data_IF_044236209013
#
_entry.id   IF_044236209013
#
_cell.length_a   1.000
_cell.length_b   1.000
_cell.length_c   1.000
_cell.angle_alpha   90.00
_cell.angle_beta   90.00
_cell.angle_gamma   90.00
#
_symmetry.space_group_name_H-M   'P 1'
#
loop_
_entity.id
_entity.type
_entity.pdbx_description
1 polymer ?
#
# COMPACT_ATOMS: atom_id res chain seq x y z
N UNK A 1 16.52 6.35 -12.93
CA UNK A 1 16.47 5.09 -11.61
C UNK A 1 15.84 5.90 -10.08
N UNK A 2 14.98 5.68 -9.51
CA UNK A 2 14.65 6.17 -8.05
C UNK A 2 15.67 5.87 -7.23
N UNK A 3 15.87 6.77 -6.04
CA UNK A 3 17.19 6.58 -5.05
C UNK A 3 16.41 6.59 -3.90
N UNK A 4 16.38 6.26 -3.22
CA UNK A 4 15.84 5.49 -1.57
C UNK A 4 16.67 6.02 -0.54
N UNK A 5 16.32 6.89 0.25
CA UNK A 5 16.90 7.58 1.15
C UNK A 5 15.99 6.63 2.85
N UNK A 6 16.85 5.66 3.51
CA UNK A 6 16.07 5.11 4.69
C UNK A 6 16.98 5.57 5.93
N UNK A 7 17.04 5.57 7.00
CA UNK A 7 17.22 5.47 8.18
C UNK A 7 17.15 6.76 8.92
N UNK A 8 18.09 7.16 10.30
CA UNK A 8 18.09 8.28 10.91
C UNK A 8 19.28 8.87 9.86
N UNK A 9 19.16 10.26 9.07
CA UNK A 9 20.09 10.48 8.39
C UNK A 9 21.17 11.33 9.21
N UNK A 10 22.59 10.75 10.05
CA UNK A 10 23.37 10.98 10.45
C UNK A 10 23.64 12.54 10.08
N UNK A 11 24.35 13.28 11.10
CA UNK A 11 24.41 14.91 10.81
C UNK A 11 26.33 15.20 10.19
N UNK A 12 26.39 13.62 9.73
CA UNK A 12 27.78 13.34 9.11
C UNK A 12 27.57 13.09 7.18
N UNK A 13 26.09 13.60 6.91
CA UNK A 13 26.20 13.84 4.84
C UNK A 13 26.06 12.75 4.31
N UNK A 14 26.28 11.43 4.78
CA UNK A 14 26.35 10.56 4.01
C UNK A 14 24.99 9.90 3.28
N UNK A 15 24.03 10.75 3.74
CA UNK A 15 22.69 10.68 2.91
C UNK A 15 22.06 12.08 2.69
N UNK A 16 22.82 12.96 1.71
CA UNK A 16 22.16 14.73 1.81
C UNK A 16 21.64 14.52 0.46
N UNK A 17 20.16 15.36 0.54
CA UNK A 17 20.15 15.70 -1.20
C UNK A 17 21.01 16.89 -1.32
N UNK A 18 21.65 16.96 -2.40
CA UNK A 18 22.65 18.27 -2.66
C UNK A 18 21.79 19.03 -3.87
N UNK A 19 20.62 18.47 -4.57
CA UNK A 19 19.76 19.25 -5.47
C UNK A 19 18.87 20.12 -4.66
N UNK A 20 18.37 21.28 -5.13
CA UNK A 20 17.20 21.85 -5.00
C UNK A 20 15.80 20.70 -5.12
N UNK A 21 14.75 20.83 -4.60
CA UNK A 21 13.59 19.57 -4.92
C UNK A 21 12.83 20.80 -5.07
N UNK A 22 11.60 19.54 -5.85
CA UNK A 22 10.81 19.96 -5.36
C UNK A 22 9.60 18.88 -5.24
N UNK A 23 8.76 18.71 -3.91
CA UNK A 23 8.33 17.80 -3.15
C UNK A 23 7.28 17.69 -2.80
N UNK A 24 6.94 16.47 -1.93
CA UNK A 24 5.53 16.30 -1.67
C UNK A 24 5.80 15.52 0.02
N UNK A 25 5.48 15.72 0.60
CA UNK A 25 5.31 15.29 2.16
C UNK A 25 4.08 14.66 3.03
N UNK A 26 3.96 13.48 3.05
CA UNK A 26 2.68 12.62 3.93
C UNK A 26 3.34 10.84 3.73
N UNK A 27 1.73 10.48 4.24
CA UNK A 27 1.83 9.12 4.81
C UNK A 27 2.28 8.20 3.72
N UNK A 28 1.28 8.58 2.79
CA UNK A 28 1.51 7.87 1.46
C UNK A 28 1.05 6.30 1.27
N UNK A 29 0.11 6.13 2.09
CA UNK A 29 0.04 4.77 2.51
C UNK A 29 -0.91 4.46 1.14
N UNK A 30 -0.53 3.11 0.31
CA UNK A 30 -1.50 2.82 -0.56
C UNK A 30 -1.62 3.07 -1.71
N UNK A 31 -0.95 4.49 -2.02
CA UNK A 31 -0.60 5.26 -3.29
C UNK A 31 -1.80 5.20 -3.94
N UNK A 32 -2.85 5.56 -3.45
CA UNK A 32 -3.94 5.94 -4.74
C UNK A 32 -3.88 6.84 -5.43
N UNK A 33 -4.91 7.13 -6.21
CA UNK A 33 -4.76 8.03 -7.30
C UNK A 33 -4.65 9.80 -7.06
N UNK A 34 -5.49 10.03 -6.06
CA UNK A 34 -4.85 11.24 -5.15
C UNK A 34 -3.53 11.45 -5.23
N UNK A 35 -2.87 10.66 -4.55
CA UNK A 35 -1.31 10.48 -4.29
C UNK A 35 -0.52 10.17 -5.30
N UNK A 36 -0.61 9.53 -6.54
CA UNK A 36 -0.54 9.87 -7.67
C UNK A 36 -0.47 10.83 -8.69
N UNK A 37 -1.49 11.84 -8.32
CA UNK A 37 -1.79 13.18 -9.28
C UNK A 37 -0.34 14.02 -8.46
N UNK A 38 -0.55 14.25 -6.92
CA UNK A 38 0.34 14.80 -6.63
C UNK A 38 2.24 14.38 -6.90
N UNK A 39 2.47 12.83 -7.06
CA UNK A 39 3.76 12.41 -7.73
C UNK A 39 4.25 12.96 -8.93
N UNK A 40 2.84 12.93 -9.92
CA UNK A 40 3.24 13.33 -11.42
C UNK A 40 3.12 14.30 -11.59
N UNK A 41 2.97 15.48 -10.37
CA UNK A 41 2.42 16.82 -10.75
C UNK A 41 4.06 17.71 -10.26
N UNK A 42 5.04 16.70 -9.09
CA UNK A 42 6.01 17.36 -8.89
C UNK A 42 7.21 16.68 -9.53
N UNK A 43 6.76 15.72 -10.43
CA UNK A 43 7.88 15.24 -11.05
C UNK A 43 7.70 15.85 -12.46
N UNK A 44 6.78 16.67 -12.87
CA UNK A 44 6.45 17.28 -14.11
C UNK A 44 7.22 18.50 -13.87
N UNK A 45 6.65 19.18 -12.56
CA UNK A 45 7.47 20.70 -11.96
C UNK A 45 8.58 20.70 -12.01
N UNK A 46 9.24 19.44 -10.96
CA UNK A 46 10.53 19.75 -11.19
C UNK A 46 11.43 19.47 -12.35
N UNK A 47 11.31 18.69 -13.44
CA UNK A 47 11.90 18.62 -14.89
C UNK A 47 11.76 20.04 -15.02
N UNK A 48 10.23 20.51 -15.68
CA UNK A 48 9.84 21.48 -16.06
C UNK A 48 11.11 22.99 -15.65
N UNK A 49 11.63 23.27 -14.59
CA UNK A 49 12.79 24.22 -13.98
C UNK A 49 13.73 23.34 -13.42
N UNK A 50 14.34 22.51 -13.89
CA UNK A 50 15.39 21.69 -13.79
C UNK A 50 15.91 21.20 -12.71
N UNK A 51 15.12 20.74 -11.77
CA UNK A 51 15.19 20.52 -10.25
C UNK A 51 15.06 18.96 -10.32
N UNK A 52 15.26 18.46 -8.63
CA UNK A 52 14.97 16.78 -8.52
C UNK A 52 13.80 16.88 -7.72
N UNK A 53 12.66 15.66 -8.25
CA UNK A 53 11.17 15.66 -7.61
C UNK A 53 11.73 14.64 -6.27
N UNK A 54 10.64 14.79 -5.21
CA UNK A 54 11.39 13.81 -3.89
C UNK A 54 9.66 14.01 -3.46
N UNK A 55 9.70 12.77 -2.62
CA UNK A 55 8.59 12.82 -1.83
C UNK A 55 8.85 11.79 -0.71
N UNK A 56 8.95 12.66 0.34
CA UNK A 56 9.12 12.38 1.88
C UNK A 56 7.81 11.55 2.42
N UNK A 57 8.56 10.68 2.73
CA UNK A 57 7.46 9.61 3.74
C UNK A 57 8.16 9.38 4.96
N UNK A 58 7.07 8.64 6.02
CA UNK A 58 7.16 8.35 7.80
C UNK A 58 7.34 6.51 7.69
N UNK A 59 7.93 6.16 8.04
CA UNK A 59 7.51 4.78 8.66
C UNK A 59 8.54 4.81 10.21
N UNK A 60 8.12 3.99 11.27
CA UNK A 60 6.42 3.74 10.84
C UNK A 60 5.69 4.68 10.58
N UNK A 61 4.43 4.40 9.94
CA UNK A 61 3.31 5.13 9.87
C UNK A 61 3.28 6.06 11.31
N UNK A 62 2.81 7.41 11.51
CA UNK A 62 3.34 8.23 12.00
C UNK A 62 1.75 7.67 13.52
N UNK A 63 0.67 7.64 13.26
CA UNK A 63 -0.15 7.05 14.21
C UNK A 63 0.41 5.87 15.48
N UNK A 64 1.21 4.54 14.61
CA UNK A 64 1.42 3.68 15.40
C UNK A 64 2.60 4.18 16.83
N UNK A 65 3.02 5.46 16.70
CA UNK A 65 3.84 6.08 17.37
C UNK A 65 2.99 6.56 18.23
N UNK A 66 2.28 7.88 18.21
CA UNK A 66 1.07 8.60 18.18
C UNK A 66 0.55 7.70 19.58
N UNK A 67 -0.51 7.08 19.13
CA UNK A 67 -2.06 6.60 19.24
C UNK A 67 -1.56 5.20 18.82
N UNK A 68 -0.71 3.94 18.96
CA UNK A 68 -0.34 2.55 18.43
C UNK A 68 -1.94 1.87 18.57
N UNK A 69 -2.81 2.03 19.72
CA UNK A 69 -4.27 1.22 19.19
C UNK A 69 -5.41 2.13 18.41
N UNK A 70 -5.08 2.90 17.39
CA UNK A 70 -5.72 3.45 16.27
C UNK A 70 -4.99 3.41 15.06
N UNK A 71 -3.44 2.96 15.51
CA UNK A 71 -3.01 2.81 14.14
C UNK A 71 -3.76 1.95 12.86
N UNK A 72 -3.83 2.19 12.03
CA UNK A 72 -4.38 1.42 11.08
C UNK A 72 -3.89 0.85 10.16
N UNK A 73 -4.29 -0.42 9.86
CA UNK A 73 -3.25 -1.31 8.95
C UNK A 73 -2.75 -1.01 8.26
N UNK A 74 -1.78 -1.60 7.77
CA UNK A 74 -0.95 -0.76 6.35
C UNK A 74 -1.69 -1.17 4.97
N UNK A 75 -2.06 -0.21 4.13
CA UNK A 75 -2.08 -0.90 2.39
C UNK A 75 -0.90 -1.13 1.90
N UNK A 76 0.25 -0.86 2.15
CA UNK A 76 1.43 -0.99 1.22
C UNK A 76 1.92 -1.26 2.54
N UNK A 77 3.00 -2.48 2.21
CA UNK A 77 4.22 -3.01 3.22
C UNK A 77 5.54 -1.57 2.53
N UNK A 78 6.45 -1.54 3.11
CA UNK A 78 7.71 -0.68 2.62
C UNK A 78 8.29 -1.48 1.28
N UNK A 79 8.60 -2.52 0.86
CA UNK A 79 9.00 -3.03 -0.23
C UNK A 79 7.89 -2.72 -1.30
N UNK A 80 6.21 -2.83 -0.93
CA UNK A 80 5.14 -2.64 -2.15
C UNK A 80 5.04 -1.14 -2.20
N UNK A 81 5.39 -0.78 -1.26
CA UNK A 81 5.58 0.88 -1.47
C UNK A 81 6.52 1.40 -2.50
N UNK A 82 7.73 1.16 -2.02
CA UNK A 82 9.10 1.16 -3.08
C UNK A 82 8.81 0.39 -4.37
N UNK A 83 7.91 -0.75 -4.98
CA UNK A 83 7.62 -1.15 -5.75
C UNK A 83 7.09 -0.25 -6.72
N UNK A 84 5.92 0.88 -6.37
CA UNK A 84 4.89 1.15 -6.62
C UNK A 84 5.29 2.86 -7.00
N UNK A 85 6.28 2.98 -6.15
CA UNK A 85 6.88 4.29 -6.51
C UNK A 85 8.02 4.43 -7.41
N UNK A 86 8.51 3.22 -7.95
CA UNK A 86 9.59 3.19 -8.34
C UNK A 86 9.28 3.08 -10.05
N UNK A 87 7.49 3.19 -10.54
CA UNK A 87 7.34 3.25 -11.43
C UNK A 87 6.46 4.50 -11.51
N UNK A 88 6.93 5.75 -11.04
CA UNK A 88 5.91 6.96 -10.82
C UNK A 88 7.19 7.70 -11.16
N UNK A 89 8.01 7.53 -11.85
CA UNK A 89 8.91 8.18 -12.30
C UNK A 89 9.53 9.14 -11.39
N UNK A 90 9.83 8.87 -10.31
CA UNK A 90 10.11 9.67 -9.15
C UNK A 90 11.71 10.39 -9.15
N UNK A 91 12.58 11.08 -8.52
CA UNK A 91 13.91 11.05 -8.54
C UNK A 91 14.32 10.66 -7.28
N UNK A 92 13.50 10.98 -6.09
CA UNK A 92 14.41 10.83 -4.36
C UNK A 92 12.66 10.27 -4.17
N UNK A 93 12.87 9.55 -3.06
CA UNK A 93 12.14 9.09 -2.20
C UNK A 93 12.94 9.01 -0.35
N UNK A 94 12.40 9.85 0.18
CA UNK A 94 13.03 9.91 1.50
C UNK A 94 11.91 9.21 3.06
N UNK A 95 12.28 8.32 3.22
CA UNK A 95 11.79 7.59 4.40
C UNK A 95 12.34 7.79 5.56
N UNK A 96 11.50 8.68 6.74
CA UNK A 96 11.64 9.22 7.78
C UNK A 96 11.60 8.56 8.70
N UNK A 97 12.49 7.98 9.58
CA UNK A 97 11.50 7.28 10.87
C UNK A 97 11.02 8.35 11.49
N UNK A 98 9.65 7.67 11.81
CA UNK A 98 9.01 8.73 12.50
C UNK A 98 9.19 8.16 14.34
N UNK A 99 9.71 8.80 14.73
CA UNK A 99 10.08 8.38 16.23
C UNK A 99 9.27 9.20 17.74
N UNK A 100 9.50 9.62 18.65
CA UNK A 100 9.05 9.99 19.68
C UNK A 100 9.78 11.29 19.90
N UNK A 101 10.88 11.68 19.28
CA UNK A 101 11.06 13.11 18.89
C UNK A 101 10.99 13.82 17.77
N UNK A 102 10.46 13.24 16.98
CA UNK A 102 10.17 14.20 15.57
C UNK A 102 8.92 14.27 16.09
N UNK A 103 7.86 13.23 17.17
CA UNK A 103 6.56 13.62 17.36
C UNK A 103 6.62 14.97 17.78
N UNK A 104 7.32 15.52 18.81
CA UNK A 104 7.52 16.35 19.59
C UNK A 104 8.04 17.40 19.03
N UNK A 105 8.34 17.55 17.81
CA UNK A 105 9.03 18.34 17.01
C UNK A 105 8.40 20.06 16.94
N UNK A 106 8.44 21.32 16.94
CA UNK A 106 7.77 22.12 16.98
C UNK A 106 7.72 22.06 14.80
N UNK A 107 6.74 22.90 14.47
CA UNK A 107 6.29 22.97 13.12
C UNK A 107 7.59 24.34 12.05
N UNK A 108 7.93 24.83 13.26
CA UNK A 108 8.52 26.01 12.43
C UNK A 108 10.28 25.04 12.47
N UNK A 109 10.49 24.87 13.35
CA UNK A 109 11.49 23.61 13.50
C UNK A 109 11.80 22.70 12.14
N UNK A 110 10.55 21.63 12.16
CA UNK A 110 10.58 20.61 11.59
C UNK A 110 10.65 21.41 9.91
N UNK A 111 10.00 22.39 9.32
CA UNK A 111 10.33 22.90 8.34
C UNK A 111 11.86 23.29 8.14
N UNK A 112 12.63 24.03 9.18
CA UNK A 112 13.89 24.20 8.86
C UNK A 112 14.70 23.43 8.45
N UNK A 113 14.76 21.93 9.64
CA UNK A 113 15.36 21.15 9.73
C UNK A 113 15.22 20.16 8.58
N UNK A 114 14.62 20.29 8.28
CA UNK A 114 14.19 18.75 7.36
C UNK A 114 13.44 19.10 5.94
N UNK A 115 12.72 20.58 5.92
CA UNK A 115 12.48 20.73 4.18
C UNK A 115 13.78 21.92 3.43
N UNK A 116 13.79 22.73 4.63
CA UNK A 116 14.75 23.40 3.97
C UNK A 116 16.58 23.19 3.84
N UNK A 117 16.79 22.79 5.25
CA UNK A 117 18.34 22.54 5.26
C UNK A 117 18.88 20.79 4.81
N UNK A 118 17.94 20.12 4.88
CA UNK A 118 18.16 18.53 4.52
C UNK A 118 17.64 18.26 3.30
N UNK A 119 16.43 18.93 2.87
CA UNK A 119 15.51 18.01 1.47
C UNK A 119 15.69 19.38 0.32
N UNK A 120 16.11 20.72 0.70
CA UNK A 120 16.66 21.93 -0.35
C UNK A 120 15.24 22.47 -1.09
N UNK A 121 14.24 21.98 0.04
CA UNK A 121 12.60 22.80 -1.01
C UNK A 121 13.17 23.81 -1.48
N UNK A 122 12.14 24.13 -3.09
CA UNK A 122 12.37 25.10 -3.11
C UNK A 122 10.48 25.17 -4.02
N UNK A 123 10.01 24.11 -4.21
CA UNK A 123 8.36 23.90 -4.34
C UNK A 123 7.87 22.67 -3.46
N UNK A 124 6.94 23.13 -2.59
CA UNK A 124 6.18 22.44 -1.48
C UNK A 124 4.98 21.85 -2.50
N UNK A 125 4.35 20.99 -2.59
CA UNK A 125 3.25 20.62 -2.80
C UNK A 125 2.52 19.23 -1.91
N UNK A 126 1.27 19.89 -1.41
CA UNK A 126 0.84 18.99 -0.27
C UNK A 126 -1.21 18.95 -0.68
N UNK A 127 -1.43 17.92 -0.67
CA UNK A 127 -3.06 17.43 -0.13
C UNK A 127 -3.77 18.72 0.52
N UNK A 128 -4.84 18.91 0.25
CA UNK A 128 -5.65 19.93 0.93
C UNK A 128 -6.13 19.35 2.54
N UNK A 129 -5.61 18.18 3.05
CA UNK A 129 -6.04 18.06 4.39
C UNK A 129 -4.57 17.85 5.32
N UNK A 130 -3.40 18.44 4.60
CA UNK A 130 -2.29 18.00 5.00
C UNK A 130 -1.91 18.81 6.51
N UNK A 131 -1.36 18.19 7.33
CA UNK A 131 -1.05 18.18 8.71
C UNK A 131 0.03 17.65 9.24
N UNK A 132 0.75 18.81 10.04
CA UNK A 132 2.60 18.21 10.48
C UNK A 132 2.53 18.63 11.79
N UNK A 133 3.50 18.75 12.19
CA UNK A 133 4.50 19.34 13.40
C UNK A 133 3.53 18.76 14.61
N UNK A 134 4.08 18.97 16.19
CA UNK A 134 2.81 18.35 17.16
C UNK A 134 2.20 18.37 17.75
N UNK A 135 1.47 17.33 17.08
CA UNK A 135 -0.67 17.44 17.19
C UNK A 135 -1.07 17.73 16.50
N UNK A 136 -0.49 17.63 14.97
CA UNK A 136 -0.89 17.78 13.91
C UNK A 136 -1.71 19.80 13.88
N UNK A 137 -1.07 20.61 14.74
CA UNK A 137 -1.08 22.04 14.65
C UNK A 137 -0.40 22.52 13.80
N UNK A 138 0.18 22.14 12.60
CA UNK A 138 0.34 22.87 11.13
C UNK A 138 0.03 22.66 10.11
N UNK A 139 -0.48 23.35 9.55
CA UNK A 139 -1.28 23.39 8.44
C UNK A 139 -0.78 24.42 7.16
N UNK A 140 -1.43 24.17 5.90
CA UNK A 140 -1.32 24.64 4.66
C UNK A 140 -0.84 26.06 5.26
N UNK A 141 -1.92 26.60 5.52
CA UNK A 141 -1.53 28.18 5.81
C UNK A 141 -0.31 28.89 6.55
N UNK A 142 0.04 27.75 7.74
CA UNK A 142 1.58 27.90 8.31
C UNK A 142 2.46 27.53 7.18
N UNK A 143 2.62 26.70 6.73
CA UNK A 143 3.40 26.12 5.30
C UNK A 143 3.66 27.49 4.41
N UNK A 144 2.47 27.84 4.16
CA UNK A 144 2.51 29.21 2.85
C UNK A 144 3.27 30.45 4.06
N UNK A 145 3.18 30.95 4.72
CA UNK A 145 3.80 31.68 5.69
C UNK A 145 5.92 31.28 6.34
N UNK A 146 5.43 30.28 6.24
CA UNK A 146 6.71 29.39 6.64
C UNK A 146 7.96 29.60 5.13
N UNK A 147 7.03 28.77 3.84
CA UNK A 147 7.41 29.35 2.82
C UNK A 147 8.24 30.37 2.20
N UNK A 148 7.01 31.47 2.94
CA UNK A 148 7.78 33.43 2.34
C UNK A 148 8.40 33.19 3.07
N UNK A 149 8.69 32.95 4.60
CA UNK A 149 10.12 33.34 5.33
C UNK A 149 11.55 32.87 4.87
N UNK A 150 11.06 31.46 4.45
CA UNK A 150 12.30 30.41 4.34
C UNK A 150 12.65 30.70 2.58
N UNK A 151 12.26 31.21 1.93
CA UNK A 151 12.12 31.26 0.48
C UNK A 151 11.99 29.88 -0.39
N UNK A 152 10.32 29.37 0.07
CA UNK A 152 10.12 28.15 -0.94
C UNK A 152 8.89 28.59 -0.93
N UNK A 153 8.04 27.88 -2.24
CA UNK A 153 6.50 28.47 -2.41
C UNK A 153 6.14 26.93 -1.72
N UNK A 154 4.70 27.09 -1.28
CA UNK A 154 3.88 25.91 -1.17
C UNK A 154 2.40 25.67 -2.37
N UNK A 155 2.24 25.06 -2.89
CA UNK A 155 0.96 24.30 -3.88
C UNK A 155 -0.10 23.43 -2.94
N UNK A 156 -1.29 24.14 -2.33
CA UNK A 156 -1.86 22.71 -2.29
C UNK A 156 -2.73 22.44 -3.48
N UNK A 157 -3.16 21.32 -3.85
CA UNK A 157 -3.71 20.22 -4.36
C UNK A 157 -5.21 19.59 -3.90
N UNK A 158 -6.46 20.14 -4.52
CA UNK A 158 -7.43 19.69 -4.09
C UNK A 158 -7.68 18.26 -4.42
N UNK A 159 -8.65 17.79 -3.46
CA UNK A 159 -8.70 16.13 -3.30
C UNK A 159 -9.17 15.72 -4.99
N UNK A 160 -8.59 14.57 -5.54
CA UNK A 160 -9.57 13.87 -6.34
C UNK A 160 -10.48 12.83 -5.53
N UNK A 161 -12.04 13.27 -6.59
CA UNK A 161 -13.12 12.39 -5.98
C UNK A 161 -13.45 11.14 -6.89
N UNK A 162 -14.00 10.27 -6.40
CA UNK A 162 -14.75 9.36 -6.84
C UNK A 162 -16.12 9.05 -6.20
N UNK A 163 -17.11 8.83 -7.31
CA UNK A 163 -18.71 8.53 -6.57
C UNK A 163 -19.02 10.13 -5.89
N UNK A 164 -18.46 11.41 -6.02
CA UNK A 164 -18.26 12.35 -5.78
C UNK A 164 -17.57 12.35 -3.92
N UNK A 165 -16.84 11.21 -3.50
CA UNK A 165 -16.38 11.23 -2.51
C UNK A 165 -14.95 11.76 -2.74
N UNK A 166 -13.82 12.30 -1.83
CA UNK A 166 -12.58 12.36 -1.65
C UNK A 166 -11.71 10.68 -1.55
N UNK A 167 -11.34 10.71 -2.63
CA UNK A 167 -10.66 9.32 -2.72
C UNK A 167 -9.29 9.67 -1.57
N UNK A 168 -9.03 8.26 -0.34
CA UNK A 168 -8.56 8.57 0.48
C UNK A 168 -7.98 7.00 1.02
N UNK A 169 -6.91 7.04 2.01
CA UNK A 169 -6.52 5.65 2.77
C UNK A 169 -7.39 4.96 3.42
N UNK A 170 -8.26 6.24 4.01
CA UNK A 170 -9.15 5.25 4.97
C UNK A 170 -10.58 5.12 4.06
N UNK A 171 -10.77 5.31 2.52
CA UNK A 171 -11.83 5.14 2.07
C UNK A 171 -11.76 3.62 0.92
N UNK A 172 -9.83 3.20 1.27
CA UNK A 172 -9.62 2.17 0.29
C UNK A 172 -9.82 1.08 1.66
N UNK A 173 -9.29 1.40 2.64
CA UNK A 173 -9.31 0.40 3.87
C UNK A 173 -11.05 0.24 3.70
N UNK A 174 -11.54 1.01 4.10
CA UNK A 174 -13.15 0.48 4.22
C UNK A 174 -13.86 -0.07 3.48
N UNK A 175 -13.14 0.04 1.97
CA UNK A 175 -13.89 -0.98 0.99
C UNK A 175 -12.84 -1.78 1.21
N UNK A 176 -11.89 -2.24 1.23
CA UNK A 176 -11.14 -3.81 1.51
C UNK A 176 -11.68 -4.67 2.97
N UNK A 177 -12.11 -3.56 3.97
CA UNK A 177 -12.66 -4.21 4.92
C UNK A 177 -14.09 -4.51 4.36
N UNK A 178 -15.00 -4.25 3.88
CA UNK A 178 -16.14 -4.81 3.48
C UNK A 178 -16.66 -5.50 2.31
N UNK A 179 -15.13 -6.28 1.80
CA UNK A 179 -14.75 -7.00 0.80
C UNK A 179 -15.44 -6.40 -0.75
N UNK A 180 -15.38 -4.53 -0.90
CA UNK A 180 -15.50 -4.29 -2.17
C UNK A 180 -14.04 -4.01 -2.78
N UNK A 181 -13.45 -4.99 -3.20
CA UNK A 181 -12.46 -4.89 -3.71
C UNK A 181 -11.83 -4.11 -4.70
N UNK A 182 -13.28 -4.27 -5.91
CA UNK A 182 -13.78 -3.37 -6.98
C UNK A 182 -13.50 -1.85 -6.69
N UNK A 183 -13.96 -1.05 -6.32
CA UNK A 183 -14.33 0.27 -5.32
C UNK A 183 -12.78 0.53 -4.89
N UNK A 184 -12.06 -0.32 -3.77
CA UNK A 184 -10.66 -0.13 -3.81
C UNK A 184 -9.94 0.01 -4.62
N UNK A 185 -9.83 -0.65 -5.74
CA UNK A 185 -8.81 -0.77 -6.85
C UNK A 185 -8.67 0.25 -8.15
N UNK A 186 -10.45 0.54 -7.81
CA UNK A 186 -10.67 1.94 -9.00
C UNK A 186 -9.63 3.54 -8.01
N UNK A 187 -10.01 3.26 -6.74
CA UNK A 187 -9.60 4.70 -5.97
C UNK A 187 -7.78 4.37 -6.09
N UNK A 188 -7.46 2.79 -5.97
CA UNK A 188 -5.90 3.16 -6.20
C UNK A 188 -5.49 2.91 -7.56
N UNK A 189 -6.10 3.21 -8.32
CA UNK A 189 -6.19 3.06 -10.27
C UNK A 189 -4.95 1.93 -10.09
N UNK A 190 -5.14 0.61 -9.73
CA UNK A 190 -4.54 -0.68 -9.78
C UNK A 190 -5.36 -1.71 -8.77
N UNK A 191 -4.96 -2.95 -9.10
CA UNK A 191 -5.20 -3.98 -8.28
C UNK A 191 -4.76 -3.80 -6.56
N UNK A 192 -5.28 -4.18 -6.04
CA UNK A 192 -4.97 -3.92 -4.61
C UNK A 192 -4.20 -5.66 -4.02
N UNK A 193 -3.29 -5.77 -4.07
CA UNK A 193 -2.34 -6.71 -3.96
C UNK A 193 -1.57 -7.22 -2.50
N UNK A 194 -0.94 -8.40 -2.04
CA UNK A 194 -0.01 -8.37 -1.00
C UNK A 194 1.03 -9.29 -1.74
N UNK A 195 2.16 -9.38 -1.19
CA UNK A 195 3.27 -10.69 -1.22
C UNK A 195 3.64 -11.66 -0.52
N UNK A 196 3.46 -12.86 -0.39
CA UNK A 196 3.49 -13.86 0.76
C UNK A 196 4.46 -14.89 -0.17
N UNK A 197 4.85 -16.03 0.59
CA UNK A 197 5.43 -16.93 0.82
C UNK A 197 4.99 -18.01 0.72
N UNK A 198 4.71 -19.09 0.01
CA UNK A 198 4.19 -20.13 -0.05
C UNK A 198 4.66 -21.01 1.39
N UNK A 199 4.01 -21.42 2.38
CA UNK A 199 4.17 -22.18 3.65
C UNK A 199 3.51 -23.83 3.29
N UNK A 200 4.02 -24.48 4.50
CA UNK A 200 3.43 -25.86 4.62
C UNK A 200 1.98 -25.82 5.22
N UNK A 201 1.31 -26.77 5.07
CA UNK A 201 0.23 -26.37 5.08
C UNK A 201 -0.74 -28.23 5.49
N UNK A 202 -2.22 -27.99 5.77
CA UNK A 202 -2.26 -29.55 5.94
C UNK A 202 -3.09 -30.24 5.02
N UNK A 203 -2.72 -29.59 3.52
CA UNK A 203 -2.62 -30.68 2.21
C UNK A 203 -4.08 -31.42 2.34
N UNK A 204 -4.94 -31.02 2.75
CA UNK A 204 -6.48 -31.44 2.97
C UNK A 204 -6.90 -31.14 1.14
N UNK A 205 -7.12 -30.20 1.01
CA UNK A 205 -7.18 -29.97 -0.59
C UNK A 205 -6.71 -30.39 -1.69
N UNK A 206 -5.78 -31.18 -1.44
CA UNK A 206 -5.22 -32.15 -2.80
C UNK A 206 -5.83 -33.82 -2.42
N UNK A 207 -6.70 -33.48 -1.45
CA UNK A 207 -6.78 -34.95 -1.44
C UNK A 207 -8.65 -35.10 -1.79
N UNK A 208 -8.91 -33.50 -1.88
CA UNK A 208 -10.40 -33.74 -2.81
C UNK A 208 -10.26 -33.00 -4.29
N UNK A 209 -9.05 -33.24 -4.72
CA UNK A 209 -9.41 -32.86 -6.13
C UNK A 209 -8.40 -31.06 -6.12
N UNK A 210 -8.67 -30.14 -4.65
CA UNK A 210 -8.66 -29.43 -5.47
C UNK A 210 -7.08 -28.56 -4.44
N UNK A 211 -5.99 -29.01 -4.81
CA UNK A 211 -4.37 -28.85 -4.42
C UNK A 211 -4.42 -27.32 -4.29
N UNK A 212 -4.37 -26.61 -2.75
CA UNK A 212 -4.01 -25.41 -1.96
C UNK A 212 -2.91 -25.09 -1.98
N UNK A 213 -2.36 -24.15 -1.97
CA UNK A 213 -1.05 -23.30 -1.18
C UNK A 213 -1.43 -22.23 -0.76
N UNK A 214 -1.16 -22.46 0.83
CA UNK A 214 -0.98 -22.11 1.82
C UNK A 214 0.22 -20.80 1.69
N UNK A 215 -0.27 -19.56 2.01
CA UNK A 215 0.40 -18.78 1.86
C UNK A 215 0.71 -18.06 3.13
N UNK A 216 1.89 -17.31 3.48
CA UNK A 216 2.26 -16.43 4.71
C UNK A 216 2.59 -15.15 4.26
N UNK A 217 2.12 -14.33 4.60
CA UNK A 217 1.86 -12.64 3.69
C UNK A 217 3.28 -12.47 4.23
N UNK A 218 4.18 -12.07 3.26
CA UNK A 218 5.55 -11.10 3.86
C UNK A 218 5.47 -10.01 4.42
N UNK A 219 5.48 -10.22 5.24
CA UNK A 219 5.64 -8.51 6.28
C UNK A 219 6.71 -8.64 7.76
N UNK A 220 8.01 -7.72 6.45
CA UNK A 220 8.93 -8.25 7.33
C UNK A 220 9.61 -7.33 8.03
N UNK A 221 8.52 -6.17 8.55
CA UNK A 221 9.07 -5.40 9.01
C UNK A 221 7.48 -5.21 10.57
N UNK A 222 6.49 -5.90 10.53
CA UNK A 222 5.86 -6.53 11.02
C UNK A 222 4.78 -4.89 11.08
N UNK A 223 4.87 -4.56 9.86
CA UNK A 223 3.75 -2.74 9.34
C UNK A 223 2.34 -3.79 9.54
N UNK A 224 1.86 -4.34 9.98
CA UNK A 224 0.18 -5.39 10.00
C UNK A 224 -0.18 -4.42 8.64
N UNK A 225 0.13 -5.40 7.23
CA UNK A 225 -0.42 -5.66 6.00
C UNK A 225 -1.89 -5.84 6.27
N UNK A 226 -2.54 -4.81 6.08
CA UNK A 226 -4.10 -4.93 5.31
C UNK A 226 -4.42 -6.39 4.22
N UNK A 227 -4.95 -7.24 5.14
CA UNK A 227 -5.62 -8.09 4.07
C UNK A 227 -7.26 -7.98 4.42
N UNK A 228 -7.78 -8.32 3.04
CA UNK A 228 -9.20 -8.24 2.78
C UNK A 228 -10.02 -8.97 3.53
N UNK A 229 -11.69 -8.45 3.77
CA UNK A 229 -12.46 -9.25 4.70
C UNK A 229 -12.14 -10.77 4.38
N UNK A 230 -12.96 -11.25 5.12
CA UNK A 230 -13.12 -13.14 5.04
C UNK A 230 -13.89 -13.56 4.22
N UNK A 231 -13.51 -14.54 3.45
CA UNK A 231 -13.97 -14.97 2.28
C UNK A 231 -13.43 -15.74 0.75
N UNK A 232 -13.91 -15.83 -0.01
CA UNK A 232 -13.18 -16.13 -1.53
C UNK A 232 -13.35 -15.26 -2.47
N UNK A 233 -12.31 -15.24 -3.06
CA UNK A 233 -11.86 -14.16 -3.85
C UNK A 233 -11.29 -14.36 -5.07
N UNK A 234 -11.57 -14.19 -6.62
CA UNK A 234 -11.11 -14.08 -7.40
C UNK A 234 -9.83 -13.21 -7.74
N UNK A 235 -8.66 -13.62 -7.81
CA UNK A 235 -7.25 -13.01 -7.49
C UNK A 235 -6.87 -13.42 -9.31
N UNK A 236 -5.48 -12.43 -9.42
CA UNK A 236 -4.47 -12.82 -10.51
C UNK A 236 -3.31 -13.43 -8.80
N UNK A 237 -2.26 -14.37 -9.65
CA UNK A 237 -1.13 -14.78 -8.60
C UNK A 237 -0.16 -14.68 -10.01
N UNK A 238 1.08 -13.66 -9.68
CA UNK A 238 2.40 -14.05 -10.33
C UNK A 238 3.23 -15.02 -9.20
N UNK A 239 3.59 -15.98 -9.92
CA UNK A 239 4.67 -17.10 -9.40
C UNK A 239 6.08 -17.15 -10.34
N UNK A 240 6.99 -16.78 -9.95
CA UNK A 240 7.99 -16.37 -10.59
C UNK A 240 8.13 -15.63 -11.13
N UNK A 241 8.16 -15.92 -12.61
CA UNK A 241 7.71 -15.29 -14.17
C UNK A 241 6.41 -15.58 -14.83
N UNK A 242 5.47 -16.03 -13.85
CA UNK A 242 4.43 -16.51 -14.81
C UNK A 242 2.98 -15.45 -13.60
N UNK A 243 2.13 -15.30 -14.61
CA UNK A 243 0.87 -14.68 -14.16
C UNK A 243 0.01 -15.63 -14.30
N UNK A 244 -1.15 -15.82 -13.36
CA UNK A 244 -1.93 -17.22 -13.45
C UNK A 244 -3.23 -16.51 -12.83
N UNK A 245 -4.49 -17.20 -13.30
CA UNK A 245 -5.61 -16.95 -12.08
C UNK A 245 -5.78 -17.98 -11.07
N UNK A 246 -6.59 -17.44 -10.09
CA UNK A 246 -6.98 -18.35 -9.02
C UNK A 246 -7.78 -18.33 -7.59
N UNK A 247 -8.55 -19.06 -7.18
CA UNK A 247 -9.37 -18.44 -5.97
C UNK A 247 -8.83 -18.71 -5.01
N UNK A 248 -8.77 -17.19 -4.23
CA UNK A 248 -8.51 -17.30 -2.98
C UNK A 248 -9.20 -17.73 -1.85
N UNK A 249 -8.84 -18.10 -0.79
CA UNK A 249 -10.05 -18.43 0.25
C UNK A 249 -8.72 -17.30 1.69
N UNK A 250 -10.08 -16.81 2.26
CA UNK A 250 -9.32 -16.04 3.78
C UNK A 250 -10.01 -16.79 4.40
N UNK A 251 -9.44 -17.28 5.07
CA UNK A 251 -10.05 -18.11 5.95
C UNK A 251 -10.00 -17.27 7.38
N UNK A 252 -10.76 -17.37 8.63
CA UNK A 252 -10.70 -17.16 10.13
C UNK A 252 -9.24 -16.95 10.77
N UNK A 253 -8.75 -16.51 11.41
CA UNK A 253 -7.65 -16.41 12.40
C UNK A 253 -7.97 -17.76 13.10
N UNK A 254 -6.68 -18.67 13.08
CA UNK A 254 -6.54 -19.96 13.74
C UNK A 254 -7.13 -19.50 15.76
N UNK A 255 -7.44 -19.96 16.06
CA UNK A 255 -7.62 -20.31 17.47
C UNK A 255 -6.29 -20.52 18.93
N UNK A 256 -5.94 -21.07 17.89
CA UNK A 256 -4.50 -21.45 18.64
C UNK A 256 -3.52 -20.40 18.25
N UNK A 257 -2.56 -19.59 18.64
CA UNK A 257 -0.87 -19.23 18.56
C UNK A 257 -0.55 -18.35 17.60
N UNK A 258 -1.69 -18.34 16.47
CA UNK A 258 -1.73 -17.82 15.20
C UNK A 258 -2.53 -16.67 15.05
N UNK A 259 -1.56 -15.57 14.88
CA UNK A 259 -2.22 -13.93 14.65
C UNK A 259 -2.71 -14.07 13.07
N UNK A 260 -1.96 -14.72 12.11
CA UNK A 260 -2.25 -14.55 10.41
C UNK A 260 -3.47 -15.33 10.77
N UNK A 261 -3.67 -14.51 9.63
CA UNK A 261 -5.57 -15.23 8.62
C UNK A 261 -5.27 -16.41 7.34
N UNK A 262 -5.50 -17.40 7.80
CA UNK A 262 -5.44 -18.13 7.20
C UNK A 262 -5.71 -17.93 5.51
N UNK A 263 -4.67 -18.01 4.66
CA UNK A 263 -4.88 -17.73 3.43
C UNK A 263 -4.36 -18.95 2.39
N UNK A 264 -5.25 -19.71 1.81
CA UNK A 264 -5.28 -20.87 0.64
C UNK A 264 -5.63 -20.16 -0.63
N UNK A 265 -4.58 -20.36 -1.45
CA UNK A 265 -4.40 -20.09 -2.76
C UNK A 265 -4.87 -21.32 -3.58
N UNK A 266 -6.01 -21.64 -4.29
CA UNK A 266 -6.19 -22.32 -5.83
C UNK A 266 -5.92 -21.93 -7.06
N UNK A 267 -4.49 -22.01 -7.46
CA UNK A 267 -4.75 -21.84 -9.13
C UNK A 267 -5.06 -22.41 -9.91
N UNK A 268 -6.05 -22.16 -10.98
CA UNK A 268 -6.52 -22.76 -11.59
C UNK A 268 -5.75 -23.35 -12.99
N UNK A 269 -6.30 -24.62 -13.28
CA UNK A 269 -5.59 -25.54 -14.42
C UNK A 269 -3.46 -25.55 -13.88
N UNK A 270 -3.15 -25.69 -12.71
CA UNK A 270 -1.75 -25.40 -12.31
C UNK A 270 -1.68 -27.26 -11.90
N UNK A 271 -0.49 -27.36 -11.86
CA UNK A 271 0.35 -28.33 -11.17
C UNK A 271 1.74 -28.77 -11.03
N UNK A 272 2.16 -27.29 -10.96
CA UNK A 272 3.74 -27.31 -10.56
C UNK A 272 3.73 -26.93 -9.21
N UNK A 273 4.55 -27.63 -8.30
CA UNK A 273 5.22 -27.52 -6.90
C UNK A 273 5.89 -25.86 -7.28
N UNK A 274 4.80 -25.18 -6.24
CA UNK A 274 5.26 -24.06 -5.66
C UNK A 274 5.84 -23.35 -4.28
N UNK A 275 6.41 -24.77 -3.49
CA UNK A 275 6.78 -24.51 -1.97
C UNK A 275 7.55 -23.86 -1.87
N UNK A 276 8.00 -22.73 -0.87
CA UNK A 276 8.74 -21.95 -0.80
C UNK A 276 8.84 -20.57 -1.50
N UNK A 277 7.85 -20.78 -2.66
CA UNK A 277 8.36 -19.68 -3.44
C UNK A 277 7.56 -18.36 -3.28
N UNK A 278 8.10 -17.24 -3.63
CA UNK A 278 7.17 -16.06 -3.87
C UNK A 278 5.90 -15.78 -4.33
N UNK A 279 4.84 -15.43 -4.22
CA UNK A 279 3.91 -15.16 -5.07
C UNK A 279 3.15 -13.45 -4.37
N UNK A 280 2.63 -12.75 -5.43
CA UNK A 280 2.04 -11.79 -5.54
C UNK A 280 0.50 -12.24 -5.84
N UNK A 281 -0.33 -11.56 -5.05
CA UNK A 281 -1.63 -11.83 -5.37
C UNK A 281 -2.52 -10.53 -5.47
N UNK A 282 -2.86 -10.57 -6.21
CA UNK A 282 -3.98 -9.39 -6.73
C UNK A 282 -5.36 -9.21 -6.64
N UNK A 283 -5.85 -8.44 -5.92
CA UNK A 283 -7.15 -8.79 -6.26
C UNK A 283 -8.23 -8.13 -6.78
N UNK A 284 -9.22 -9.07 -7.83
CA UNK A 284 -9.69 -8.95 -8.88
C UNK A 284 -11.31 -8.61 -8.69
N UNK A 285 -12.32 -9.43 -7.39
CA UNK A 285 -13.15 -9.72 -6.86
C UNK A 285 -13.55 -10.46 -5.60
N UNK A 286 -14.37 -9.86 -5.08
CA UNK A 286 -14.92 -11.05 -3.91
C UNK A 286 -16.18 -11.62 -4.53
N UNK A 287 -16.08 -13.22 -4.52
CA UNK A 287 -16.98 -14.10 -4.92
C UNK A 287 -17.89 -14.26 -4.08
N UNK A 288 -17.83 -14.59 -2.62
CA UNK A 288 -19.09 -14.82 -1.81
C UNK A 288 -17.78 -14.75 -0.06
N UNK A 289 -18.62 -14.82 1.16
CA UNK A 289 -18.41 -15.03 2.28
C UNK A 289 -17.91 -16.77 2.34
N UNK A 290 -17.75 -16.60 3.34
CA UNK A 290 -16.97 -18.16 3.93
C UNK A 290 -18.56 -19.03 4.38
N UNK A 291 -18.35 -20.23 3.67
CA UNK A 291 -19.94 -21.29 4.03
C UNK A 291 -19.27 -22.33 5.19
N UNK A 292 -20.26 -22.99 5.81
CA UNK A 292 -19.82 -24.24 6.16
C UNK A 292 -20.71 -25.29 5.57
N UNK A 293 -20.29 -26.34 5.65
CA UNK A 293 -20.85 -27.93 4.78
C UNK A 293 -21.22 -29.00 5.27
N UNK A 294 -22.23 -29.70 5.84
CA UNK A 294 -22.78 -30.63 6.05
C UNK A 294 -21.42 -32.21 5.53
N UNK A 295 -21.32 -31.83 4.25
CA UNK A 295 -20.83 -33.25 3.52
C UNK A 295 -19.62 -32.76 2.93
N UNK A 296 -18.32 -33.42 2.57
CA UNK A 296 -17.53 -33.36 1.41
C UNK A 296 -17.73 -32.95 0.16
N UNK A 297 -18.94 -33.41 -0.66
CA UNK A 297 -19.38 -33.00 -1.85
C UNK A 297 -20.25 -31.87 -2.05
N UNK A 298 -20.55 -31.27 -0.66
CA UNK A 298 -21.41 -29.88 -0.64
C UNK A 298 -20.04 -29.21 -1.12
N UNK A 299 -18.81 -29.21 -0.18
CA UNK A 299 -17.86 -28.82 -0.55
C UNK A 299 -16.84 -28.92 -2.05
N UNK A 300 -17.04 -30.09 -2.22
CA UNK A 300 -16.27 -29.80 -3.71
C UNK A 300 -17.36 -29.04 -4.89
N UNK A 301 -18.36 -29.15 -4.71
CA UNK A 301 -19.52 -29.10 -5.22
C UNK A 301 -19.34 -26.97 -5.58
N UNK A 302 -19.32 -26.68 -4.10
CA UNK A 302 -19.36 -25.07 -3.97
C UNK A 302 -17.70 -24.67 -4.75
N UNK A 303 -16.78 -25.56 -4.11
CA UNK A 303 -15.54 -25.00 -5.18
C UNK A 303 -15.55 -24.90 -6.47
N UNK A 304 -16.18 -25.94 -7.35
CA UNK A 304 -16.01 -26.00 -8.69
C UNK A 304 -17.35 -24.46 -8.91
N UNK A 305 -18.00 -24.09 -8.10
CA UNK A 305 -18.80 -23.28 -8.80
C UNK A 305 -17.92 -22.03 -8.54
N UNK A 306 -17.03 -21.59 -7.37
CA UNK A 306 -15.97 -20.64 -7.16
C UNK A 306 -15.17 -20.66 -8.30
N UNK A 307 -14.42 -21.67 -8.52
CA UNK A 307 -13.72 -21.67 -10.04
C UNK A 307 -14.09 -21.21 -11.22
N UNK A 308 -15.38 -21.55 -11.46
CA UNK A 308 -16.26 -21.44 -12.99
C UNK A 308 -16.33 -20.08 -13.00
N UNK A 309 -16.71 -19.60 -11.40
CA UNK A 309 -17.13 -17.84 -11.31
C UNK A 309 -15.79 -17.09 -11.55
N UNK A 310 -14.70 -17.72 -11.10
CA UNK A 310 -13.24 -17.14 -11.45
C UNK A 310 -13.17 -17.01 -12.90
N UNK A 311 -13.04 -17.68 -13.44
CA UNK A 311 -12.96 -18.38 -15.25
C UNK A 311 -13.35 -17.27 -15.94
N UNK A 312 -14.87 -16.88 -15.56
CA UNK A 312 -15.90 -16.23 -16.32
C UNK A 312 -15.33 -14.51 -15.89
N UNK A 313 -15.14 -14.45 -14.48
CA UNK A 313 -14.59 -13.11 -14.58
C UNK A 313 -13.32 -12.30 -15.26
N UNK A 314 -12.38 -13.51 -15.78
CA UNK A 314 -11.11 -13.07 -16.29
C UNK A 314 -11.45 -13.25 -17.77
N UNK A 315 -12.53 -14.28 -17.98
CA UNK A 315 -12.69 -14.14 -19.40
C UNK A 315 -13.62 -12.79 -20.20
N UNK A 316 -14.24 -12.34 -19.18
CA UNK A 316 -15.17 -11.24 -19.41
C UNK A 316 -13.91 -10.16 -19.35
N UNK A 317 -13.16 -10.01 -18.73
CA UNK A 317 -12.09 -8.61 -18.80
C UNK A 317 -11.20 -9.09 -19.60
N UNK A 318 -10.64 -9.87 -20.23
CA UNK A 318 -10.00 -9.34 -21.51
C UNK A 318 -10.53 -9.21 -23.08
N UNK A 319 -12.00 -9.05 -22.58
CA UNK A 319 -12.91 -9.15 -24.08
C UNK A 319 -13.06 -7.22 -23.63
N UNK A 320 -12.90 -6.49 -22.55
CA UNK A 320 -12.69 -4.90 -22.92
C UNK A 320 -11.86 -4.56 -22.62
#
# INVERSE_FOLDING_TARGET
MTEYFSGYWDDQGRNQIIDSTVMTIGTFDGIHRGHRKIIHKICNRARAIGKKSLLVTFRPHPLSILSPDKAPEMLTTYEEKKEILAGCGIDYVAFLPFNSDLSIYDPRRFVKDFLVDRFRVSELIVGYDHRFGKGGSGDAHLLEKLGKEMNFSVEVIEPMLSGGQPISSSHVRKALSSGDVRSANDDLGRSYSFVGEVVAGNKRGRELGFPTANIRVLDKHNEMKLIPLEGIYAVKARVDQDEVIAALHIGPRPTFGDLDKMLELYILDFSRDIYKKKVKVEFVEYLRGILSFQSTEGLIAQMERDVEKTRRIFEENVST
#
